data_IF_936259564429
#
_entry.id   IF_936259564429
#
_cell.length_a   1.000
_cell.length_b   1.000
_cell.length_c   1.000
_cell.angle_alpha   90.00
_cell.angle_beta   90.00
_cell.angle_gamma   90.00
#
_symmetry.space_group_name_H-M   'P 1'
#
loop_
_entity.id
_entity.type
_entity.pdbx_description
1 polymer ?
#
# COMPACT_ATOMS: atom_id res chain seq x y z
N UNK A 1 -10.24 -19.23 3.25
CA UNK A 1 -9.45 -17.98 3.60
C UNK A 1 -9.41 -18.77 4.79
N UNK A 2 -8.14 -18.66 5.55
CA UNK A 2 -7.75 -18.98 6.85
C UNK A 2 -7.48 -17.11 7.48
N UNK A 3 -7.79 -17.93 8.77
CA UNK A 3 -7.46 -17.08 9.78
C UNK A 3 -6.06 -16.23 9.88
N UNK A 4 -5.13 -16.72 9.40
CA UNK A 4 -3.76 -16.15 9.30
C UNK A 4 -4.10 -14.89 8.12
N UNK A 5 -4.86 -14.81 7.27
CA UNK A 5 -5.21 -13.97 6.01
C UNK A 5 -5.98 -12.83 6.60
N UNK A 6 -6.74 -13.12 7.70
CA UNK A 6 -7.23 -11.92 8.01
C UNK A 6 -6.81 -10.38 8.63
N UNK A 7 -7.12 -9.50 7.73
CA UNK A 7 -6.96 -7.93 8.22
C UNK A 7 -7.02 -7.57 10.00
N UNK A 8 -5.75 -7.65 10.19
CA UNK A 8 -5.58 -7.55 11.64
C UNK A 8 -6.71 -6.07 12.39
N UNK A 9 -7.21 -5.50 11.70
CA UNK A 9 -7.61 -4.06 11.58
C UNK A 9 -9.22 -4.12 11.04
N UNK A 10 -9.73 -5.07 10.20
CA UNK A 10 -11.09 -5.48 9.84
C UNK A 10 -11.53 -6.52 10.25
N UNK A 11 -10.91 -7.60 10.96
CA UNK A 11 -10.62 -9.16 11.05
C UNK A 11 -11.54 -9.74 9.69
N UNK A 12 -11.11 -9.03 8.82
CA UNK A 12 -11.89 -9.91 7.34
C UNK A 12 -12.84 -9.36 7.09
N UNK A 13 -13.72 -8.45 7.60
CA UNK A 13 -14.98 -7.49 6.89
C UNK A 13 -14.26 -6.31 6.34
N UNK A 14 -13.24 -6.68 5.73
CA UNK A 14 -13.08 -5.26 4.37
C UNK A 14 -13.77 -3.46 4.78
N UNK A 15 -14.10 -3.20 6.32
CA UNK A 15 -14.68 -2.20 6.47
C UNK A 15 -13.94 -2.14 8.14
N UNK A 16 -14.20 -0.97 8.47
CA UNK A 16 -14.22 -0.44 10.05
C UNK A 16 -14.96 0.96 10.02
N UNK A 17 -15.51 1.17 10.90
CA UNK A 17 -16.29 2.50 11.45
C UNK A 17 -15.09 3.35 12.24
N UNK A 18 -14.92 4.29 11.94
CA UNK A 18 -14.13 5.20 12.00
C UNK A 18 -15.02 6.51 12.96
N UNK A 19 -14.74 7.35 13.88
CA UNK A 19 -15.23 8.72 14.40
C UNK A 19 -14.93 9.45 13.69
N UNK A 20 -15.97 10.28 13.16
CA UNK A 20 -15.06 11.79 12.41
C UNK A 20 -15.27 12.63 13.79
N UNK A 21 -14.47 14.09 13.19
CA UNK A 21 -13.73 13.91 12.02
C UNK A 21 -12.37 13.23 11.55
N UNK A 22 -11.64 12.87 10.38
CA UNK A 22 -10.94 12.80 10.29
C UNK A 22 -10.36 12.88 9.05
N UNK A 23 -8.61 12.69 9.04
CA UNK A 23 -8.27 12.82 7.56
C UNK A 23 -7.41 11.59 6.79
N UNK A 24 -6.71 11.75 5.85
CA UNK A 24 -5.88 10.74 5.24
C UNK A 24 -4.83 10.32 5.68
N UNK A 25 -4.19 9.53 6.20
CA UNK A 25 -3.11 9.47 6.64
C UNK A 25 -1.93 9.60 5.23
N UNK A 26 -1.03 10.69 5.32
CA UNK A 26 -0.44 10.92 4.59
C UNK A 26 0.76 10.27 4.46
N UNK A 27 1.24 9.28 5.66
CA UNK A 27 2.30 8.77 5.62
C UNK A 27 1.63 7.34 4.60
N UNK A 28 1.25 6.44 4.76
CA UNK A 28 0.68 5.46 3.51
C UNK A 28 -0.57 6.11 2.15
N UNK A 29 -0.67 7.50 2.22
CA UNK A 29 -1.70 7.88 1.30
C UNK A 29 -2.72 6.94 1.39
N UNK A 30 -3.85 6.96 2.94
CA UNK A 30 -4.71 6.81 2.79
C UNK A 30 -5.25 4.80 2.82
N UNK A 31 -4.09 4.28 2.28
CA UNK A 31 -3.61 2.97 1.66
C UNK A 31 -3.85 1.71 3.59
N UNK A 32 -3.54 1.92 4.50
CA UNK A 32 -3.20 1.66 5.89
C UNK A 32 -1.95 0.88 5.75
N UNK A 33 -1.17 0.82 4.48
CA UNK A 33 -0.50 -0.30 4.52
C UNK A 33 0.94 0.58 3.90
N UNK A 34 2.07 0.19 4.12
CA UNK A 34 3.19 0.41 3.93
C UNK A 34 3.78 -1.05 2.69
N UNK A 35 3.92 -0.98 1.79
CA UNK A 35 4.90 -1.56 1.01
C UNK A 35 6.26 -1.97 0.82
N UNK A 36 6.99 -2.68 1.34
CA UNK A 36 8.29 -2.55 2.02
C UNK A 36 9.54 -3.28 0.79
N UNK A 37 9.00 -3.94 -0.14
CA UNK A 37 9.41 -5.31 -1.13
C UNK A 37 9.67 -4.53 -2.75
N UNK A 38 10.33 -4.02 -3.02
CA UNK A 38 10.72 -3.65 -4.57
C UNK A 38 10.02 -4.49 -5.57
N UNK A 39 9.55 -4.15 -6.44
CA UNK A 39 9.24 -5.10 -7.83
C UNK A 39 10.77 -4.97 -8.02
N UNK A 40 10.93 -6.63 -8.31
CA UNK A 40 12.23 -7.11 -8.94
C UNK A 40 12.59 -7.38 -10.43
N UNK A 41 11.29 -7.09 -11.14
CA UNK A 41 11.57 -6.45 -12.70
C UNK A 41 11.81 -5.45 -13.00
N UNK A 42 11.05 -3.88 -12.02
CA UNK A 42 11.32 -2.95 -12.85
C UNK A 42 12.37 -2.16 -11.82
N UNK A 43 12.91 -3.06 -10.80
CA UNK A 43 13.72 -2.87 -9.71
C UNK A 43 13.54 -1.55 -9.03
N UNK A 44 11.87 -1.26 -8.57
CA UNK A 44 11.70 -0.05 -7.84
C UNK A 44 11.31 0.85 -8.38
N UNK A 45 11.56 1.07 -9.89
CA UNK A 45 11.25 2.50 -10.82
C UNK A 45 9.97 2.31 -11.49
N UNK A 46 9.44 1.61 -11.38
CA UNK A 46 7.61 1.26 -11.73
C UNK A 46 7.59 1.41 -13.42
N UNK A 47 8.61 1.41 -13.94
CA UNK A 47 8.99 1.61 -15.26
C UNK A 47 10.08 0.52 -16.21
N UNK A 48 9.67 0.02 -17.20
CA UNK A 48 10.99 -1.10 -18.05
C UNK A 48 11.86 0.08 -19.05
N UNK A 49 12.90 -0.28 -19.35
CA UNK A 49 13.31 -0.17 -20.29
C UNK A 49 13.51 -0.93 -21.46
N UNK A 50 13.21 -0.49 -23.32
CA UNK A 50 12.86 -1.10 -23.92
C UNK A 50 14.73 -0.79 -24.87
N UNK A 51 15.24 -1.61 -25.44
CA UNK A 51 16.62 -1.71 -26.91
C UNK A 51 16.30 -0.44 -27.51
N UNK A 52 15.22 -0.40 -28.17
CA UNK A 52 14.63 0.26 -29.04
C UNK A 52 13.00 1.22 -28.68
N UNK A 53 12.79 2.53 -28.41
CA UNK A 53 11.86 3.13 -28.11
C UNK A 53 11.70 3.73 -26.28
N UNK A 54 10.54 4.33 -25.74
CA UNK A 54 10.22 4.91 -24.86
C UNK A 54 10.59 3.77 -23.61
N UNK A 55 10.48 4.14 -22.21
CA UNK A 55 10.59 3.49 -21.30
C UNK A 55 9.07 3.21 -21.05
N UNK A 56 8.43 2.17 -21.05
CA UNK A 56 6.97 1.55 -20.67
C UNK A 56 6.68 1.61 -19.07
N UNK A 57 5.21 1.57 -18.43
CA UNK A 57 5.19 1.45 -16.90
C UNK A 57 5.40 -0.40 -17.46
N UNK A 58 5.76 -0.41 -15.76
CA UNK A 58 6.41 -1.84 -15.51
C UNK A 58 4.61 -3.09 -15.68
N UNK A 59 4.48 -4.03 -16.21
CA UNK A 59 3.20 -4.36 -16.44
C UNK A 59 2.97 -5.38 -15.24
N UNK A 60 4.22 -5.35 -14.77
CA UNK A 60 4.22 -6.45 -13.21
C UNK A 60 3.71 -5.96 -12.22
N UNK A 61 4.13 -4.46 -11.79
CA UNK A 61 3.96 -3.57 -10.66
C UNK A 61 2.85 -2.76 -11.13
N UNK A 62 2.26 -2.72 -12.36
CA UNK A 62 1.35 -1.10 -13.06
C UNK A 62 1.74 -0.01 -12.65
N UNK A 63 3.38 0.22 -12.47
CA UNK A 63 3.42 1.62 -12.37
C UNK A 63 3.94 1.89 -10.93
N UNK A 64 3.82 1.37 -9.90
CA UNK A 64 3.86 1.27 -8.23
C UNK A 64 5.24 1.54 -7.89
N UNK A 65 5.92 0.48 -8.54
CA UNK A 65 7.77 -0.15 -8.33
C UNK A 65 7.24 -1.56 -6.60
N UNK A 66 6.58 -1.41 -6.44
CA UNK A 66 5.95 -2.46 -5.65
C UNK A 66 6.12 -4.04 -5.96
N UNK A 67 6.69 -4.52 -5.13
CA UNK A 67 6.01 -6.01 -5.40
C UNK A 67 4.44 -6.63 -4.61
N UNK A 68 3.58 -6.93 -5.52
CA UNK A 68 2.40 -6.90 -5.59
C UNK A 68 1.90 -8.22 -4.69
N UNK A 69 2.90 -8.99 -4.95
CA UNK A 69 2.73 -10.59 -4.29
C UNK A 69 3.16 -10.66 -2.74
N UNK A 70 4.20 -9.52 -2.57
CA UNK A 70 4.69 -9.21 -0.85
C UNK A 70 3.73 -8.69 -0.10
N UNK A 71 3.67 -9.17 0.76
CA UNK A 71 2.66 -9.30 1.96
C UNK A 71 3.22 -7.56 2.33
N UNK A 72 1.86 -6.69 3.14
CA UNK A 72 2.26 -5.01 3.27
C UNK A 72 1.93 -5.06 4.43
N UNK A 73 3.33 -4.52 5.48
CA UNK A 73 2.60 -3.89 6.50
C UNK A 73 2.00 -2.81 7.09
N UNK A 74 1.18 -3.31 7.95
CA UNK A 74 0.45 -1.92 8.47
C UNK A 74 1.18 -0.78 8.68
N UNK A 75 0.70 0.36 8.15
CA UNK A 75 1.08 1.35 8.45
C UNK A 75 1.18 1.90 10.36
N UNK A 76 2.13 1.80 10.69
CA UNK A 76 2.44 2.51 12.20
C UNK A 76 1.67 3.30 12.49
N UNK A 77 1.89 4.91 11.45
CA UNK A 77 1.57 5.96 11.86
C UNK A 77 -0.23 5.97 12.22
N UNK A 78 -0.85 5.34 10.96
CA UNK A 78 -2.48 4.98 11.65
C UNK A 78 -3.01 3.71 11.99
N UNK A 79 -2.18 3.21 12.26
CA UNK A 79 -2.05 1.60 12.64
C UNK A 79 -3.11 0.68 11.74
N UNK A 80 -2.72 0.46 9.99
CA UNK A 80 -3.75 -0.07 9.05
C UNK A 80 -4.95 0.68 8.79
N UNK A 81 -5.26 1.68 9.69
CA UNK A 81 -6.69 2.41 9.05
C UNK A 81 -6.57 3.32 8.04
N UNK A 82 -5.44 3.67 7.58
CA UNK A 82 -5.09 4.66 6.18
C UNK A 82 -6.11 6.36 7.01
N UNK A 83 -6.36 6.34 8.01
CA UNK A 83 -6.87 7.35 8.49
C UNK A 83 -5.90 8.21 9.67
N UNK A 84 -6.25 9.28 10.04
CA UNK A 84 -5.67 9.96 11.40
C UNK A 84 -6.75 10.93 11.80
N UNK A 85 -6.64 10.79 13.08
CA UNK A 85 -7.39 12.51 13.68
C UNK A 85 -6.55 13.39 13.81
N UNK A 86 -7.50 14.58 13.40
CA UNK A 86 -6.89 15.92 13.02
C UNK A 86 -5.65 16.68 14.18
N UNK A 87 -5.05 17.04 14.28
CA UNK A 87 -4.21 17.38 15.32
C UNK A 87 -2.94 16.25 15.40
N UNK A 88 -2.84 15.14 14.70
CA UNK A 88 -1.95 14.27 15.27
C UNK A 88 -0.83 14.48 13.71
N UNK A 89 0.01 15.09 13.86
CA UNK A 89 0.68 14.72 12.50
C UNK A 89 1.78 14.05 12.80
#
# INVERSE_FOLDING_TARGET
MSWLSNCCVCGGKGVVRVKAPYRPCPHCRNTGAVKTFTCTVCRGTGYVPRPAGPTLVCPECRGTGDDRGAPALSCLKCHGLGLVAPGKS
#
